data_IF_639789259777
#
_entry.id   IF_639789259777
#
_cell.length_a   1.000
_cell.length_b   1.000
_cell.length_c   1.000
_cell.angle_alpha   90.00
_cell.angle_beta   90.00
_cell.angle_gamma   90.00
#
_symmetry.space_group_name_H-M   'P 1'
#
loop_
_entity.id
_entity.type
_entity.pdbx_description
1 polymer ?
#
# COMPACT_ATOMS: atom_id res chain seq x y z
N UNK A 1 -34.66 21.61 11.13
CA UNK A 1 -34.06 20.27 9.91
C UNK A 1 -32.56 20.76 10.57
N UNK A 2 -32.03 19.52 10.99
CA UNK A 2 -31.11 18.92 12.06
C UNK A 2 -29.66 18.69 11.00
N UNK A 3 -29.05 19.67 11.72
CA UNK A 3 -27.64 20.21 11.46
C UNK A 3 -26.92 18.32 10.91
N UNK A 4 -27.30 17.45 11.81
CA UNK A 4 -26.45 16.23 10.99
C UNK A 4 -27.12 15.67 10.07
N UNK A 5 -28.09 15.72 9.87
CA UNK A 5 -29.00 15.26 8.63
C UNK A 5 -27.90 16.00 7.34
N UNK A 6 -28.01 17.29 7.04
CA UNK A 6 -27.14 18.02 6.29
C UNK A 6 -25.28 17.33 6.09
N UNK A 7 -24.85 17.12 6.94
CA UNK A 7 -23.68 16.58 7.51
C UNK A 7 -23.64 14.90 6.68
N UNK A 8 -24.66 14.44 7.06
CA UNK A 8 -24.43 12.91 6.75
C UNK A 8 -24.76 13.15 4.73
N UNK A 9 -26.23 14.18 4.43
CA UNK A 9 -25.64 14.17 2.91
C UNK A 9 -24.16 14.82 2.34
N UNK A 10 -23.78 15.55 2.78
CA UNK A 10 -22.84 16.15 2.49
C UNK A 10 -21.64 15.31 2.71
N UNK A 11 -21.20 14.19 3.35
CA UNK A 11 -20.18 13.47 3.64
C UNK A 11 -20.95 12.50 2.11
N UNK A 12 -21.81 12.04 2.05
CA UNK A 12 -22.09 11.07 1.15
C UNK A 12 -21.89 11.79 -0.68
N UNK A 13 -21.46 13.39 -0.74
CA UNK A 13 -21.06 14.26 -1.46
C UNK A 13 -19.65 14.33 -1.92
N UNK A 14 -19.26 14.17 -0.77
CA UNK A 14 -17.35 13.77 -0.80
C UNK A 14 -17.53 12.49 -1.68
N UNK A 15 -16.82 12.80 -2.64
CA UNK A 15 -16.28 11.43 -3.21
C UNK A 15 -16.17 10.46 -3.21
N UNK A 16 -16.98 9.59 -3.05
CA UNK A 16 -16.60 7.88 -2.78
C UNK A 16 -15.58 7.60 -3.23
N UNK A 17 -14.80 6.49 -2.38
CA UNK A 17 -13.27 6.03 -3.27
C UNK A 17 -13.62 5.59 -4.38
N UNK A 18 -14.55 5.67 -5.23
CA UNK A 18 -14.67 6.28 -6.76
C UNK A 18 -15.89 5.96 -6.94
N UNK A 19 -16.73 6.90 -8.09
CA UNK A 19 -17.01 7.00 -8.84
C UNK A 19 -16.66 7.81 -10.00
N UNK A 20 -15.69 7.14 -11.03
CA UNK A 20 -15.61 7.88 -12.03
C UNK A 20 -14.00 6.83 -12.66
N UNK A 21 -12.74 6.93 -11.83
CA UNK A 21 -11.97 5.99 -12.26
C UNK A 21 -11.53 4.56 -12.28
N UNK A 22 -11.60 4.90 -13.58
CA UNK A 22 -11.13 2.91 -13.58
C UNK A 22 -10.25 2.09 -12.90
N UNK A 23 -10.08 0.78 -12.69
CA UNK A 23 -8.98 0.05 -11.85
C UNK A 23 -8.82 -0.89 -13.30
N UNK A 24 -7.36 -1.04 -13.03
CA UNK A 24 -7.07 -2.47 -13.42
C UNK A 24 -5.94 -3.05 -12.87
N UNK A 25 -6.31 -4.02 -12.49
CA UNK A 25 -4.93 -5.01 -11.45
C UNK A 25 -4.38 -6.01 -12.38
N UNK A 26 -3.17 -6.01 -12.17
CA UNK A 26 -2.02 -6.75 -12.37
C UNK A 26 -1.89 -8.33 -11.36
N UNK A 27 -1.64 -9.62 -11.77
CA UNK A 27 -0.96 -10.39 -10.95
C UNK A 27 -0.05 -10.85 -11.44
N UNK A 28 1.54 -10.13 -10.87
CA UNK A 28 2.72 -10.88 -11.62
C UNK A 28 2.94 -12.09 -10.65
N UNK A 29 3.07 -13.22 -11.61
CA UNK A 29 3.15 -14.74 -11.12
C UNK A 29 3.99 -15.51 -12.00
N UNK A 30 4.06 -16.65 -12.11
CA UNK A 30 4.93 -17.59 -12.91
C UNK A 30 4.02 -17.62 -14.09
N UNK A 31 2.68 -17.63 -14.21
CA UNK A 31 1.35 -17.50 -15.26
C UNK A 31 1.37 -16.60 -16.07
N UNK A 32 1.93 -15.11 -15.08
CA UNK A 32 1.76 -13.67 -16.13
C UNK A 32 2.23 -13.97 -17.60
N UNK A 33 1.07 -13.74 -18.81
CA UNK A 33 1.70 -13.66 -20.17
C UNK A 33 3.34 -12.46 -20.03
N UNK A 34 3.42 -12.92 -20.87
CA UNK A 34 5.31 -11.91 -21.32
C UNK A 34 4.83 -10.95 -21.66
N UNK A 35 3.96 -10.70 -22.36
CA UNK A 35 3.66 -9.54 -23.29
C UNK A 35 2.52 -8.53 -22.33
N UNK A 36 2.03 -8.93 -21.11
CA UNK A 36 1.56 -8.28 -20.24
C UNK A 36 2.70 -7.64 -19.43
N UNK A 37 3.69 -8.40 -19.09
CA UNK A 37 4.90 -7.52 -18.03
C UNK A 37 5.59 -6.68 -19.35
N UNK A 38 5.81 -6.31 -20.63
CA UNK A 38 5.83 -5.78 -21.59
C UNK A 38 4.93 -4.45 -21.36
N UNK A 39 3.73 -4.91 -21.51
CA UNK A 39 2.74 -3.42 -21.20
C UNK A 39 3.01 -2.79 -19.99
N UNK A 40 3.33 -3.64 -18.92
CA UNK A 40 3.29 -2.60 -17.57
C UNK A 40 4.93 -2.13 -17.80
N UNK A 41 5.92 -2.57 -18.47
CA UNK A 41 6.95 -1.73 -18.17
C UNK A 41 6.78 -0.30 -18.88
N UNK A 42 6.26 -0.29 -20.41
CA UNK A 42 5.38 0.43 -20.84
C UNK A 42 4.75 1.92 -20.25
N UNK A 43 3.94 1.47 -19.49
CA UNK A 43 2.80 2.14 -18.80
C UNK A 43 3.91 3.08 -17.64
N UNK A 44 4.96 1.99 -16.87
CA UNK A 44 5.67 2.34 -16.20
C UNK A 44 6.72 3.98 -16.09
N UNK A 45 7.00 3.61 -17.49
CA UNK A 45 7.96 4.71 -18.29
C UNK A 45 6.94 6.11 -18.24
N UNK A 46 5.69 5.53 -18.06
CA UNK A 46 5.23 7.00 -18.65
C UNK A 46 4.74 7.58 -17.56
N UNK A 47 4.91 7.48 -16.15
CA UNK A 47 4.44 8.10 -14.87
C UNK A 47 5.99 7.93 -13.97
N UNK A 48 5.76 8.94 -13.61
CA UNK A 48 7.30 9.73 -12.13
C UNK A 48 6.79 9.39 -10.59
N UNK A 49 5.52 8.91 -10.82
CA UNK A 49 4.56 8.97 -9.63
C UNK A 49 4.36 7.55 -9.24
N UNK A 50 5.11 6.75 -8.09
CA UNK A 50 4.22 5.55 -7.46
C UNK A 50 3.87 5.10 -6.12
N UNK A 51 2.90 4.71 -5.18
CA UNK A 51 2.50 3.97 -4.08
C UNK A 51 3.08 2.67 -4.29
N UNK A 52 3.86 2.59 -3.38
CA UNK A 52 4.62 0.95 -3.15
C UNK A 52 3.75 0.63 -1.20
N UNK A 53 3.24 -0.60 -1.26
CA UNK A 53 3.14 -1.11 -0.21
C UNK A 53 3.55 -2.58 -0.16
N UNK A 54 3.71 -2.98 1.06
CA UNK A 54 4.08 -5.29 1.28
C UNK A 54 3.30 -5.37 1.70
N UNK A 55 3.37 -6.21 1.89
CA UNK A 55 2.98 -7.68 3.13
C UNK A 55 3.69 -8.57 3.27
N UNK A 56 4.02 -9.23 4.55
CA UNK A 56 4.74 -9.98 4.88
C UNK A 56 3.59 -11.43 5.53
N UNK A 57 4.93 -12.24 5.29
CA UNK A 57 4.16 -13.79 6.04
C UNK A 57 5.21 -13.74 7.88
N UNK A 58 3.79 -14.67 8.56
CA UNK A 58 3.86 -14.43 10.08
C UNK A 58 4.32 -13.32 10.61
N UNK A 59 4.65 -12.82 12.11
CA UNK A 59 5.68 -11.99 12.48
C UNK A 59 6.77 -12.03 12.31
N UNK A 60 7.36 -13.27 11.71
CA UNK A 60 9.05 -13.94 11.74
C UNK A 60 9.20 -13.07 10.02
N UNK A 61 8.63 -11.69 9.80
CA UNK A 61 8.86 -10.86 8.57
C UNK A 61 9.33 -11.11 7.17
N UNK A 62 9.10 -12.55 6.54
CA UNK A 62 9.39 -13.05 5.21
C UNK A 62 8.22 -12.52 3.92
N UNK A 63 8.86 -11.72 2.64
CA UNK A 63 8.63 -11.11 1.44
C UNK A 63 7.19 -12.21 1.49
N UNK A 64 6.29 -11.69 1.47
CA UNK A 64 5.16 -11.94 1.05
C UNK A 64 3.89 -11.39 -0.25
N UNK A 65 3.63 -10.10 -0.28
CA UNK A 65 3.31 -9.56 -1.42
C UNK A 65 4.35 -8.07 -1.45
N UNK A 66 4.10 -7.74 -2.76
CA UNK A 66 4.44 -6.55 -3.41
C UNK A 66 3.51 -5.75 -3.68
N UNK A 67 2.71 -4.57 -3.75
CA UNK A 67 1.97 -3.86 -4.01
C UNK A 67 2.16 -2.91 -4.74
N UNK A 68 1.97 -2.20 -6.07
CA UNK A 68 2.31 -0.97 -6.79
C UNK A 68 1.04 -0.56 -7.21
N UNK A 69 1.10 0.98 -7.20
CA UNK A 69 0.17 1.68 -7.83
C UNK A 69 0.48 2.60 -8.34
N UNK A 70 0.07 3.10 -9.78
CA UNK A 70 0.25 4.44 -10.24
C UNK A 70 -0.96 4.75 -11.31
N UNK A 71 -1.28 5.82 -11.56
CA UNK A 71 -1.97 6.40 -12.19
C UNK A 71 -1.47 6.93 -13.95
N UNK A 72 -2.63 6.63 -14.93
CA UNK A 72 -2.16 6.94 -16.40
C UNK A 72 -3.55 7.00 -17.18
N UNK A 73 -3.73 8.22 -17.68
CA UNK A 73 -4.79 8.90 -18.30
C UNK A 73 -6.18 8.16 -18.06
N UNK A 74 -6.56 8.77 -16.25
CA UNK A 74 -7.72 8.17 -15.32
C UNK A 74 -7.29 6.92 -15.47
N UNK A 75 -6.73 6.30 -15.53
CA UNK A 75 -7.02 4.86 -15.16
C UNK A 75 -5.49 4.45 -14.09
N UNK A 76 -6.22 3.94 -12.81
CA UNK A 76 -5.47 3.37 -12.01
C UNK A 76 -4.79 1.95 -11.78
N UNK A 77 -4.04 1.73 -12.12
CA UNK A 77 -2.74 0.64 -12.36
C UNK A 77 -2.48 -0.11 -10.93
N UNK A 78 -2.69 -0.95 -11.03
CA UNK A 78 -2.10 -2.20 -9.44
C UNK A 78 -1.60 -3.11 -9.99
N UNK A 79 -0.29 -3.38 -9.97
CA UNK A 79 0.52 -4.61 -9.79
C UNK A 79 0.75 -4.98 -8.82
N UNK A 80 -0.20 -6.58 -8.66
CA UNK A 80 0.18 -7.29 -7.32
C UNK A 80 1.51 -8.51 -7.72
N UNK A 81 2.71 -8.22 -6.82
CA UNK A 81 3.46 -9.45 -6.97
C UNK A 81 3.63 -10.17 -5.55
N UNK A 82 2.83 -11.87 -6.24
CA UNK A 82 3.12 -12.60 -5.09
C UNK A 82 4.39 -13.02 -5.12
N UNK A 83 4.71 -12.95 -3.98
CA UNK A 83 6.61 -13.63 -4.03
C UNK A 83 6.74 -15.25 -4.45
N UNK A 84 6.09 -16.02 -3.77
CA UNK A 84 5.86 -17.54 -3.69
C UNK A 84 5.90 -18.33 -5.40
N UNK A 85 5.57 -16.88 -5.75
CA UNK A 85 4.88 -17.75 -7.04
C UNK A 85 5.82 -16.81 -8.43
N UNK A 86 6.75 -16.27 -8.10
CA UNK A 86 7.97 -15.74 -8.90
C UNK A 86 8.68 -16.77 -10.28
N UNK A 87 8.49 -16.38 -11.23
CA UNK A 87 9.37 -17.02 -12.09
C UNK A 87 10.55 -17.75 -11.70
N UNK A 88 10.93 -18.78 -11.78
CA UNK A 88 12.88 -18.46 -11.50
C UNK A 88 13.42 -18.17 -12.02
N UNK A 89 14.26 -17.78 -11.30
CA UNK A 89 15.62 -16.11 -11.97
C UNK A 89 15.76 -16.26 -13.28
N UNK A 90 16.68 -17.62 -13.66
CA UNK A 90 17.01 -17.66 -14.93
C UNK A 90 16.12 -17.56 -16.24
N UNK A 91 14.74 -17.61 -16.19
CA UNK A 91 13.59 -16.94 -17.04
C UNK A 91 13.61 -15.81 -17.30
N UNK A 92 13.99 -15.38 -18.95
CA UNK A 92 13.82 -13.86 -19.13
C UNK A 92 12.40 -13.44 -18.95
N UNK A 93 11.39 -13.73 -18.13
CA UNK A 93 10.01 -13.55 -17.80
C UNK A 93 10.45 -12.50 -16.27
N UNK A 94 11.30 -13.40 -15.76
CA UNK A 94 12.15 -12.94 -14.20
C UNK A 94 12.55 -11.70 -14.50
N UNK A 95 13.40 -11.73 -15.36
CA UNK A 95 14.51 -10.82 -15.62
C UNK A 95 13.86 -9.47 -16.33
N UNK A 96 12.61 -9.70 -16.74
CA UNK A 96 11.73 -8.20 -17.22
C UNK A 96 10.92 -8.08 -15.90
N UNK A 97 10.20 -8.88 -15.22
CA UNK A 97 9.99 -8.14 -14.02
C UNK A 97 11.01 -7.47 -12.92
N UNK A 98 11.97 -7.92 -12.62
CA UNK A 98 13.09 -7.10 -12.92
C UNK A 98 13.29 -5.91 -13.34
N UNK A 99 13.27 -5.93 -14.61
CA UNK A 99 13.45 -4.38 -15.80
C UNK A 99 12.47 -3.44 -14.69
N UNK A 100 10.63 -3.78 -14.84
CA UNK A 100 10.02 -3.17 -14.11
C UNK A 100 10.37 -2.62 -12.97
N UNK A 101 10.95 -3.48 -12.12
CA UNK A 101 11.09 -3.09 -10.87
C UNK A 101 11.92 -1.88 -10.39
N UNK A 102 13.17 -1.85 -11.49
CA UNK A 102 14.07 -1.47 -12.02
C UNK A 102 13.81 0.32 -12.56
N UNK A 103 12.65 0.08 -13.44
CA UNK A 103 11.77 1.01 -13.77
C UNK A 103 11.76 2.25 -13.24
N UNK A 104 10.70 1.57 -11.95
CA UNK A 104 9.30 2.10 -11.03
C UNK A 104 10.40 3.03 -10.02
N UNK A 105 11.94 1.81 -9.56
CA UNK A 105 12.54 2.73 -8.33
C UNK A 105 13.88 3.63 -8.74
N UNK A 106 13.66 3.88 -10.15
CA UNK A 106 14.69 4.98 -10.37
C UNK A 106 14.51 6.27 -9.67
N UNK A 107 15.80 7.02 -9.08
CA UNK A 107 15.76 7.91 -8.01
C UNK A 107 14.75 9.08 -8.79
N UNK A 108 14.56 9.17 -10.16
CA UNK A 108 13.59 10.38 -10.65
C UNK A 108 12.20 10.09 -9.95
N UNK A 109 12.14 8.75 -10.24
CA UNK A 109 10.68 8.90 -9.65
C UNK A 109 10.10 8.91 -8.27
N UNK A 110 9.05 9.82 -7.63
CA UNK A 110 8.77 9.75 -6.06
C UNK A 110 8.08 8.53 -6.03
N UNK A 111 8.37 7.85 -4.85
CA UNK A 111 7.53 6.15 -4.42
C UNK A 111 7.03 6.55 -2.69
N UNK A 112 5.60 7.03 -3.07
CA UNK A 112 5.00 7.12 -1.75
C UNK A 112 4.87 5.87 -0.64
N UNK A 113 4.48 5.86 0.18
CA UNK A 113 4.03 4.63 0.74
C UNK A 113 3.73 5.02 2.61
N UNK A 114 2.81 4.33 3.08
CA UNK A 114 1.86 4.76 4.00
C UNK A 114 3.37 4.40 5.45
N UNK A 115 4.11 3.54 5.27
CA UNK A 115 5.34 3.05 6.51
C UNK A 115 6.54 3.51 5.60
N UNK A 116 7.61 3.18 6.29
CA UNK A 116 9.13 3.68 5.80
C UNK A 116 9.25 1.99 4.69
N UNK A 117 9.10 2.28 3.36
CA UNK A 117 9.18 1.29 2.41
C UNK A 117 10.70 1.13 2.35
N UNK A 118 11.23 1.59 2.64
CA UNK A 118 13.26 0.87 2.01
C UNK A 118 13.37 0.37 3.05
N UNK A 119 12.62 0.61 4.66
CA UNK A 119 12.91 -0.65 5.64
C UNK A 119 12.40 -1.75 5.36
N UNK A 120 11.14 -1.75 4.55
CA UNK A 120 10.28 -2.79 4.00
C UNK A 120 10.73 -3.69 3.05
N UNK A 121 11.25 -2.87 1.63
CA UNK A 121 11.83 -4.02 0.79
C UNK A 121 13.08 -4.21 0.97
N UNK A 122 14.09 -3.91 2.03
CA UNK A 122 15.45 -4.36 2.34
C UNK A 122 14.77 -6.44 2.58
N UNK A 123 13.75 -6.59 3.21
CA UNK A 123 13.41 -7.77 3.37
C UNK A 123 13.12 -8.77 2.09
N UNK A 124 12.79 -8.00 1.08
CA UNK A 124 12.79 -8.42 -0.01
C UNK A 124 14.07 -9.20 -0.99
N UNK A 125 15.41 -8.26 -0.89
CA UNK A 125 16.63 -8.59 -1.45
C UNK A 125 17.12 -10.09 -1.41
N UNK A 126 16.40 -11.09 -0.90
CA UNK A 126 16.62 -12.13 -1.17
C UNK A 126 15.87 -12.91 -2.31
N UNK A 127 15.06 -12.39 -2.64
CA UNK A 127 14.27 -12.60 -3.97
C UNK A 127 15.07 -12.17 -5.46
N UNK A 128 16.38 -11.47 -5.09
CA UNK A 128 16.74 -10.68 -6.45
C UNK A 128 16.22 -9.79 -7.39
N UNK A 129 14.96 -9.08 -6.83
CA UNK A 129 13.90 -8.63 -7.48
C UNK A 129 14.65 -6.98 -7.86
N UNK A 130 15.59 -6.40 -7.04
CA UNK A 130 16.06 -5.39 -7.33
C UNK A 130 16.99 -5.47 -6.00
N UNK A 131 18.54 -4.31 -6.50
CA UNK A 131 19.16 -4.82 -5.70
C UNK A 131 19.08 -3.57 -4.37
N UNK A 132 20.52 -3.55 -3.74
CA UNK A 132 20.36 -2.43 -2.27
C UNK A 132 20.03 -1.33 -3.03
N UNK A 133 21.34 -0.79 -3.43
CA UNK A 133 21.40 0.44 -3.86
C UNK A 133 20.55 1.02 -4.93
N UNK A 134 19.05 0.67 -5.18
CA UNK A 134 18.04 0.69 -5.74
C UNK A 134 17.08 1.39 -4.76
N UNK A 135 16.85 0.73 -3.73
CA UNK A 135 16.44 0.53 -2.46
C UNK A 135 17.04 1.95 -1.98
N UNK A 136 18.03 2.00 -1.39
CA UNK A 136 18.69 3.10 -0.83
C UNK A 136 18.78 4.83 -1.87
N UNK A 137 19.14 4.39 -3.11
CA UNK A 137 18.75 5.79 -3.83
C UNK A 137 17.45 6.39 -4.02
N UNK A 138 16.41 5.26 -4.43
CA UNK A 138 14.88 5.69 -4.47
C UNK A 138 14.41 6.85 -3.71
N UNK A 139 13.85 7.92 -4.44
CA UNK A 139 13.32 8.93 -3.72
C UNK A 139 12.03 8.26 -2.70
N UNK A 140 11.86 8.07 -1.60
CA UNK A 140 10.52 7.57 -0.53
C UNK A 140 10.22 8.75 0.13
N UNK A 141 9.10 8.85 -0.02
CA UNK A 141 8.06 9.41 0.72
C UNK A 141 7.18 8.57 1.97
N UNK A 142 7.45 9.08 2.86
CA UNK A 142 6.88 8.52 4.33
C UNK A 142 4.92 9.03 4.35
N UNK A 143 3.75 8.68 4.00
CA UNK A 143 2.66 10.02 4.06
C UNK A 143 2.08 9.63 5.40
N UNK A 144 2.48 8.93 6.23
CA UNK A 144 2.17 9.25 7.80
C UNK A 144 2.64 9.95 8.56
N UNK A 145 3.61 10.68 8.15
CA UNK A 145 4.47 11.18 8.64
C UNK A 145 4.75 12.70 8.15
N UNK A 146 3.92 12.78 7.01
CA UNK A 146 3.28 14.07 6.27
C UNK A 146 1.76 14.54 6.77
N UNK A 147 1.26 13.62 6.77
CA UNK A 147 0.01 13.59 7.64
C UNK A 147 -0.18 14.01 8.33
N UNK A 148 0.98 13.29 9.74
CA UNK A 148 1.25 13.75 11.28
C UNK A 148 1.34 15.16 10.80
N UNK A 149 2.66 15.44 10.32
CA UNK A 149 3.04 17.27 10.40
C UNK A 149 2.05 18.15 9.85
N UNK A 150 1.39 17.63 8.80
CA UNK A 150 0.36 18.73 8.18
C UNK A 150 -0.64 18.60 9.83
N UNK A 151 -1.27 17.66 10.46
CA UNK A 151 -2.30 17.91 11.32
C UNK A 151 -1.77 18.44 12.54
N UNK A 152 -0.70 18.30 12.82
CA UNK A 152 -0.03 19.60 13.70
C UNK A 152 0.16 20.61 13.41
N UNK A 153 -0.05 20.81 12.39
CA UNK A 153 0.90 22.42 11.59
C UNK A 153 -0.86 22.85 11.58
N UNK A 154 -1.62 22.44 11.00
CA UNK A 154 -2.66 22.95 10.42
C UNK A 154 -3.82 23.22 11.86
N UNK A 155 -3.94 22.18 12.96
CA UNK A 155 -5.02 21.94 13.90
C UNK A 155 -4.48 22.25 15.20
N UNK A 156 -3.28 21.92 15.56
CA UNK A 156 -2.91 21.69 16.23
C UNK A 156 -2.84 20.58 16.79
N UNK A 157 -3.42 19.07 16.40
CA UNK A 157 -3.17 17.63 16.73
C UNK A 157 -2.07 17.06 16.46
N UNK A 158 -1.83 15.99 17.87
CA UNK A 158 -0.63 15.42 17.43
C UNK A 158 -1.56 13.95 17.07
N UNK A 159 -0.78 13.12 16.29
CA UNK A 159 -2.01 11.29 16.04
C UNK A 159 -1.67 10.89 17.21
N UNK A 160 -2.73 10.67 17.93
CA UNK A 160 -2.51 9.80 19.53
C UNK A 160 -1.91 8.03 19.02
N UNK A 161 -1.56 7.29 19.89
CA UNK A 161 -0.99 5.89 19.97
C UNK A 161 -2.28 5.04 19.16
N UNK A 162 -1.87 4.36 18.24
CA UNK A 162 -2.54 4.02 17.21
C UNK A 162 -2.91 4.41 16.13
N UNK A 163 -2.44 6.07 15.62
CA UNK A 163 -2.68 5.97 14.32
C UNK A 163 -2.01 5.34 13.10
N UNK A 164 -3.08 4.63 12.59
CA UNK A 164 -2.67 3.97 11.40
C UNK A 164 -3.45 4.35 9.93
N UNK A 165 -3.22 3.42 8.80
CA UNK A 165 -4.09 3.93 7.58
C UNK A 165 -5.61 3.55 7.73
N UNK A 166 -6.13 3.32 8.67
CA UNK A 166 -7.64 2.74 8.52
C UNK A 166 -7.84 4.11 9.00
N UNK A 167 -7.08 4.26 10.63
CA UNK A 167 -7.95 5.48 11.31
C UNK A 167 -7.86 7.24 10.48
N UNK A 168 -6.73 7.21 10.02
CA UNK A 168 -6.49 7.97 9.05
C UNK A 168 -7.25 8.55 7.99
N UNK A 169 -7.67 7.41 7.27
CA UNK A 169 -8.77 7.55 6.16
C UNK A 169 -10.01 7.42 6.97
N UNK A 170 -11.01 6.87 7.95
CA UNK A 170 -12.15 7.42 8.83
C UNK A 170 -11.42 8.85 8.89
N UNK A 171 -10.74 9.30 9.38
CA UNK A 171 -10.46 10.69 10.08
C UNK A 171 -10.84 11.90 9.19
N UNK A 172 -10.33 11.56 8.06
CA UNK A 172 -9.74 12.58 6.59
C UNK A 172 -10.86 12.50 5.59
N UNK A 173 -12.17 11.44 5.66
CA UNK A 173 -13.00 10.67 4.75
C UNK A 173 -14.07 10.35 5.32
N UNK A 174 -14.25 9.85 6.85
CA UNK A 174 -15.19 9.05 6.92
C UNK A 174 -15.35 7.70 6.00
N UNK A 175 -15.05 7.13 5.74
CA UNK A 175 -15.06 6.31 5.19
C UNK A 175 -14.12 4.74 5.99
N UNK A 176 -14.26 3.57 6.33
CA UNK A 176 -13.69 2.76 6.73
C UNK A 176 -13.05 1.31 5.56
N UNK A 177 -11.91 1.44 6.30
CA UNK A 177 -10.76 0.43 5.69
C UNK A 177 -10.97 -0.97 6.46
N UNK A 178 -11.51 -1.74 5.83
CA UNK A 178 -11.61 -2.95 5.88
C UNK A 178 -10.53 -3.85 6.57
N UNK A 179 -9.84 -3.77 7.92
CA UNK A 179 -8.67 -3.80 8.67
C UNK A 179 -8.57 -5.71 8.71
N UNK A 180 -9.68 -6.25 8.61
CA UNK A 180 -10.08 -7.34 9.18
C UNK A 180 -8.20 -8.43 8.89
N UNK A 181 -7.72 -8.11 7.51
CA UNK A 181 -6.74 -9.03 7.15
C UNK A 181 -5.30 -8.39 7.39
N UNK A 182 -4.90 -7.36 8.21
CA UNK A 182 -4.13 -6.49 8.40
C UNK A 182 -2.58 -7.85 9.26
N UNK A 183 -3.44 -8.12 10.29
CA UNK A 183 -2.43 -8.98 11.49
C UNK A 183 -2.58 -10.20 10.80
N UNK A 184 -3.32 -10.66 9.92
CA UNK A 184 -3.41 -11.68 9.05
C UNK A 184 -2.31 -12.61 8.59
N UNK A 185 -1.77 -14.07 8.38
CA UNK A 185 -0.96 -14.69 7.75
C UNK A 185 -1.20 -14.57 6.52
N UNK A 186 -0.34 -13.30 6.14
CA UNK A 186 0.07 -13.27 4.40
C UNK A 186 0.01 -14.34 3.16
N UNK A 187 0.17 -15.60 4.21
CA UNK A 187 0.35 -16.89 3.29
C UNK A 187 -1.07 -17.16 2.66
N UNK A 188 -1.38 -16.67 1.68
CA UNK A 188 -2.81 -16.52 0.64
C UNK A 188 -2.52 -17.29 -0.16
N UNK A 189 -2.31 -18.55 -0.35
CA UNK A 189 -2.07 -19.68 -1.30
C UNK A 189 -1.38 -20.74 -1.03
N UNK A 190 -0.44 -20.62 -0.25
CA UNK A 190 -0.01 -21.70 0.36
C UNK A 190 -0.03 -23.02 1.17
N UNK A 191 0.23 -23.90 1.83
CA UNK A 191 -0.39 -25.01 2.48
C UNK A 191 0.00 -24.30 3.95
N UNK A 192 -0.77 -24.36 4.76
CA UNK A 192 -0.95 -23.89 5.82
C UNK A 192 0.07 -24.86 6.98
N UNK A 193 0.45 -25.99 6.35
CA UNK A 193 1.00 -27.26 6.72
C UNK A 193 2.76 -26.82 6.25
N UNK A 194 3.26 -25.93 4.98
CA UNK A 194 4.43 -25.97 4.52
C UNK A 194 5.10 -24.35 5.00
N UNK A 195 5.35 -25.25 6.03
CA UNK A 195 6.15 -24.01 6.97
C UNK A 195 7.43 -24.04 6.55
N UNK A 196 8.16 -22.60 6.22
CA UNK A 196 9.79 -22.50 5.41
C UNK A 196 10.41 -23.11 7.05
N UNK A 197 10.00 -23.12 7.87
CA UNK A 197 10.37 -23.36 8.89
C UNK A 197 11.04 -25.70 9.10
N UNK A 198 10.29 -25.82 7.97
CA UNK A 198 10.21 -27.55 8.64
C UNK A 198 11.23 -27.92 6.52
N UNK A 199 11.45 -26.95 5.84
CA UNK A 199 12.72 -26.96 4.89
C UNK A 199 14.07 -25.94 5.33
N UNK A 200 14.92 -27.24 5.87
CA UNK A 200 15.69 -26.59 6.04
C UNK A 200 16.82 -26.30 4.94
N UNK A 201 16.88 -25.45 4.21
CA UNK A 201 17.94 -24.97 2.74
C UNK A 201 17.34 -25.49 1.59
N UNK A 202 15.90 -25.75 1.38
CA UNK A 202 15.13 -25.90 0.23
C UNK A 202 14.60 -25.29 -0.65
N UNK A 203 15.38 -24.14 -1.09
CA UNK A 203 14.81 -23.08 -2.39
C UNK A 203 14.74 -24.02 -3.47
N UNK A 204 13.93 -24.07 -4.21
CA UNK A 204 14.02 -25.46 -5.30
C UNK A 204 13.93 -24.32 -6.39
N UNK A 205 15.28 -24.86 -6.68
CA UNK A 205 15.66 -24.43 -8.44
C UNK A 205 15.28 -26.09 -9.13
N UNK A 206 14.11 -26.10 -8.73
CA UNK A 206 14.10 -27.83 -9.50
C UNK A 206 11.94 -27.14 -9.84
N UNK A 207 11.30 -28.20 -10.69
CA UNK A 207 10.05 -27.92 -10.80
C UNK A 207 9.42 -28.39 -10.17
N UNK A 208 9.15 -27.69 -8.81
CA UNK A 208 8.13 -28.06 -7.57
C UNK A 208 6.89 -27.89 -8.92
N UNK A 209 5.89 -28.51 -8.82
CA UNK A 209 4.75 -28.57 -9.09
C UNK A 209 3.81 -27.76 -8.49
N UNK A 210 3.84 -26.02 -9.08
CA UNK A 210 2.52 -25.22 -8.04
C UNK A 210 1.42 -25.88 -8.19
N UNK A 211 1.03 -26.83 -7.74
CA UNK A 211 -0.79 -26.81 -7.88
C UNK A 211 -1.11 -25.45 -7.49
N UNK A 212 -1.81 -24.65 -7.94
CA UNK A 212 -2.78 -23.51 -7.51
C UNK A 212 -3.76 -24.05 -7.21
N UNK A 213 -3.97 -24.11 -6.06
CA UNK A 213 -5.39 -24.17 -5.26
C UNK A 213 -6.44 -23.40 -5.83
N UNK A 214 -7.42 -23.89 -5.83
CA UNK A 214 -8.67 -23.06 -6.01
C UNK A 214 -9.11 -22.09 -5.65
N UNK A 215 -9.18 -21.19 -5.94
CA UNK A 215 -9.45 -19.42 -5.38
C UNK A 215 -10.32 -19.65 -4.13
N UNK A 216 -9.47 -19.65 -2.90
CA UNK A 216 -9.77 -19.76 -1.50
C UNK A 216 -10.63 -18.30 -1.29
N UNK A 217 -11.98 -17.99 -0.90
CA UNK A 217 -12.32 -17.00 -0.63
C UNK A 217 -11.47 -16.16 0.85
N UNK A 218 -10.47 -16.57 1.50
CA UNK A 218 -9.67 -16.29 1.74
C UNK A 218 -8.56 -15.08 0.92
N UNK A 219 -8.43 -15.72 0.35
CA UNK A 219 -7.33 -15.04 -0.69
C UNK A 219 -8.02 -13.70 -1.60
N UNK A 220 -9.00 -13.90 -1.70
CA UNK A 220 -10.07 -13.19 -2.43
C UNK A 220 -10.26 -11.91 -1.74
N UNK A 221 -10.46 -11.95 -0.32
CA UNK A 221 -10.62 -10.87 0.79
C UNK A 221 -9.63 -10.07 0.47
N UNK A 222 -7.76 -10.88 0.76
CA UNK A 222 -6.58 -10.60 1.07
C UNK A 222 -6.22 -10.11 -0.13
N UNK A 223 -6.34 -9.82 -1.06
CA UNK A 223 -6.40 -9.67 -2.69
C UNK A 223 -7.17 -8.02 -2.69
N UNK A 224 -8.20 -8.00 -2.27
CA UNK A 224 -9.75 -7.15 -2.28
C UNK A 224 -8.82 -5.87 -1.29
N UNK A 225 -8.22 -6.61 -0.42
CA UNK A 225 -7.76 -5.71 0.95
C UNK A 225 -6.52 -4.94 0.63
N UNK A 226 -5.12 -5.76 0.08
CA UNK A 226 -4.03 -5.16 -0.54
C UNK A 226 -4.39 -4.39 -1.86
N UNK A 227 -4.90 -3.99 -2.42
CA UNK A 227 -5.68 -3.57 -3.12
C UNK A 227 -6.65 -1.64 -2.87
N UNK A 228 -7.19 -1.84 -2.11
CA UNK A 228 -7.91 -0.96 -1.28
C UNK A 228 -6.92 -0.39 -0.35
N UNK A 229 -5.75 -1.02 0.22
CA UNK A 229 -4.89 -0.20 0.78
C UNK A 229 -4.35 0.74 -0.33
N UNK A 230 -3.94 0.33 -1.17
CA UNK A 230 -3.27 1.05 -2.00
C UNK A 230 -3.63 2.08 -2.46
N UNK A 231 -5.34 1.92 -2.82
CA UNK A 231 -5.64 3.31 -3.30
C UNK A 231 -5.93 4.10 -1.92
N UNK A 232 -5.97 3.50 -0.60
CA UNK A 232 -5.99 4.35 0.18
C UNK A 232 -4.79 5.47 0.85
N UNK A 233 -3.62 5.03 0.41
CA UNK A 233 -2.68 5.71 0.15
C UNK A 233 -2.63 6.93 -0.62
N UNK A 234 -3.15 6.56 -1.91
CA UNK A 234 -3.06 7.13 -3.05
C UNK A 234 -4.63 8.27 -3.00
N UNK A 235 -5.43 7.96 -1.80
CA UNK A 235 -6.55 9.41 -1.89
C UNK A 235 -5.47 10.46 -0.75
N UNK A 236 -4.69 9.42 -0.08
CA UNK A 236 -4.22 10.85 0.97
C UNK A 236 -3.13 11.36 0.40
N UNK A 237 -2.17 10.86 -0.37
CA UNK A 237 -1.51 11.54 -1.68
C UNK A 237 -2.20 12.40 -2.50
N UNK A 238 -2.67 11.89 -3.25
CA UNK A 238 -4.23 13.71 -3.73
C UNK A 238 -4.37 14.15 -2.99
N UNK A 239 -4.84 14.03 -1.73
CA UNK A 239 -5.02 15.40 -0.96
C UNK A 239 -4.30 16.05 -0.43
N UNK A 240 -2.60 15.99 -0.51
CA UNK A 240 -1.64 16.70 -1.00
C UNK A 240 -1.45 17.39 -2.15
N UNK A 241 -1.45 16.11 -3.07
CA UNK A 241 -1.29 16.95 -4.49
C UNK A 241 -2.40 17.95 -5.65
N UNK A 242 -3.46 17.78 -4.65
CA UNK A 242 -4.82 18.78 -4.98
C UNK A 242 -5.08 19.39 -4.39
N UNK A 243 -4.76 20.76 -4.92
CA UNK A 243 -5.80 22.34 -4.26
C UNK A 243 -7.11 21.87 -3.35
N UNK A 244 -8.17 21.67 -4.87
CA UNK A 244 -9.37 21.31 -4.28
C UNK A 244 -9.21 20.31 -3.44
N UNK A 245 -9.13 19.44 -3.28
CA UNK A 245 -9.36 17.64 -2.39
C UNK A 245 -8.51 18.53 -1.08
N UNK A 246 -7.41 19.42 -0.98
CA UNK A 246 -7.11 20.00 0.35
C UNK A 246 -8.33 20.70 0.77
N UNK A 247 -8.63 21.17 0.25
CA UNK A 247 -9.36 23.12 0.80
C UNK A 247 -10.66 21.84 1.09
N UNK A 248 -11.44 20.35 0.46
CA UNK A 248 -12.62 20.34 1.38
C UNK A 248 -11.91 19.53 2.44
N UNK A 249 -11.17 18.56 2.31
CA UNK A 249 -10.98 17.96 3.74
C UNK A 249 -10.32 19.28 4.93
N UNK A 250 -9.91 20.33 4.49
CA UNK A 250 -9.60 21.07 5.59
C UNK A 250 -11.04 21.69 6.49
N UNK A 251 -12.06 22.09 5.37
CA UNK A 251 -13.32 22.67 5.63
C UNK A 251 -13.80 21.73 6.56
N UNK A 252 -13.96 20.38 5.91
CA UNK A 252 -14.65 19.08 6.96
C UNK A 252 -14.32 18.92 8.14
N UNK A 253 -13.15 19.22 8.09
CA UNK A 253 -11.71 18.84 9.48
C UNK A 253 -12.45 20.13 10.58
N UNK A 254 -12.02 21.41 10.24
CA UNK A 254 -12.56 22.59 10.73
C UNK A 254 -14.22 22.62 11.25
N UNK A 255 -14.87 22.11 10.21
CA UNK A 255 -16.60 22.25 10.63
C UNK A 255 -16.59 21.20 11.68
N UNK A 256 -15.67 20.16 11.98
CA UNK A 256 -16.20 18.88 12.97
C UNK A 256 -15.20 18.59 14.05
N UNK A 257 -14.63 19.64 14.27
CA UNK A 257 -13.69 19.61 14.99
C UNK A 257 -13.91 19.18 16.91
N UNK A 258 -15.49 19.83 16.27
CA UNK A 258 -16.13 19.57 18.15
C UNK A 258 -17.03 18.22 18.11
N UNK A 259 -16.76 17.68 16.96
CA UNK A 259 -17.70 16.40 16.89
C UNK A 259 -17.23 14.79 16.75
N UNK A 260 -16.02 15.30 16.54
CA UNK A 260 -14.77 13.83 16.36
C UNK A 260 -14.68 13.89 17.90
N UNK A 261 -14.76 12.58 18.94
CA UNK A 261 -14.67 12.43 20.06
C UNK A 261 -13.42 12.86 20.06
N UNK A 262 -13.36 13.22 21.60
CA UNK A 262 -11.94 14.33 22.03
C UNK A 262 -10.86 13.41 22.14
N UNK A 263 -9.86 13.47 20.92
CA UNK A 263 -8.32 13.12 20.78
C UNK A 263 -7.97 13.89 21.92
N UNK A 264 -7.72 12.30 23.21
CA UNK A 264 -7.22 12.61 24.62
C UNK A 264 -5.74 13.12 23.80
N UNK A 265 -5.86 14.71 24.07
CA UNK A 265 -4.52 15.81 23.75
C UNK A 265 -3.53 14.63 25.06
N UNK A 266 -3.00 13.62 25.17
CA UNK A 266 -1.73 13.32 25.71
C UNK A 266 -0.60 14.80 25.92
N UNK A 267 -0.82 15.68 26.49
CA UNK A 267 0.20 16.24 26.80
C UNK A 267 1.53 15.49 27.10
N UNK A 268 2.83 15.95 26.98
CA UNK A 268 4.10 15.88 26.83
C UNK A 268 4.45 16.03 28.73
N UNK A 269 4.26 14.75 29.42
CA UNK A 269 4.74 14.99 30.79
C UNK A 269 6.17 15.41 30.67
N UNK A 270 6.67 16.36 30.49
CA UNK A 270 7.71 16.58 31.03
C UNK A 270 8.04 16.65 32.74
N UNK A 271 8.81 15.05 32.45
CA UNK A 271 9.25 14.17 33.74
C UNK A 271 10.78 15.51 34.09
N UNK A 272 10.65 16.14 35.08
CA UNK A 272 11.25 17.24 35.42
C UNK A 272 12.08 15.78 36.45
N UNK A 273 13.42 15.89 36.11
CA UNK A 273 14.27 14.82 36.47
C UNK A 273 14.64 15.74 37.64
N UNK A 274 14.95 15.40 38.71
CA UNK A 274 15.70 15.56 39.68
C UNK A 274 16.11 14.57 40.02
#
# INVERSE_FOLDING_TARGET
>A
MDQNQNILQYLTSLPKFRSGVSKKSYFISHTIPYEKVIKLIDLARQTKQFIIQTKRYDKKKYPALIQILFSQEQTLHIILIETMHLPSEDLIKFKKIQHLLYIILLRSNTIYSWKNIKHELHLFLKLKLFLSHQIEDMRAIHVKDQLANWLHETFDKIPYYGWNLKTAIAYMFMEALDASPIDSDWNIGFYREVRPDHYGGLIPNGPAIIIVPKPDPYRIKYIKYAIHECVAVNKIVSFFENPWTRQHVELFLKMNSYVLPPYKTVSPSISNVD
#
